data_IF_485008334726
#
_entry.id   IF_485008334726
#
_cell.length_a   1.000
_cell.length_b   1.000
_cell.length_c   1.000
_cell.angle_alpha   90.00
_cell.angle_beta   90.00
_cell.angle_gamma   90.00
#
_symmetry.space_group_name_H-M   'P 1'
#
loop_
_entity.id
_entity.type
_entity.pdbx_description
1 polymer ?
#
# COMPACT_ATOMS: atom_id res chain seq x y z
N UNK A 1 -22.98 0.97 1.94
CA UNK A 1 -22.84 -0.57 2.11
C UNK A 1 -21.28 -0.85 3.00
N UNK A 2 -21.15 -2.10 3.46
CA UNK A 2 -19.55 -2.26 4.19
C UNK A 2 -18.74 -2.42 2.99
N UNK A 3 -17.49 -2.15 3.55
CA UNK A 3 -16.33 -2.49 2.53
C UNK A 3 -16.28 -3.94 1.93
N UNK A 4 -16.01 -4.13 0.87
CA UNK A 4 -15.62 -5.48 0.50
C UNK A 4 -14.24 -5.83 0.38
N UNK A 5 -14.57 -7.19 1.22
CA UNK A 5 -12.84 -7.64 0.94
C UNK A 5 -11.93 -7.97 0.10
N UNK A 6 -10.92 -7.68 -0.52
CA UNK A 6 -10.05 -7.32 -1.41
C UNK A 6 -9.85 -9.04 -1.69
N UNK A 7 -9.87 -9.21 -3.02
CA UNK A 7 -9.02 -10.58 -3.69
C UNK A 7 -7.84 -10.27 -4.11
N UNK A 8 -7.24 -10.81 -4.21
CA UNK A 8 -5.77 -11.05 -4.87
C UNK A 8 -5.90 -10.00 -5.79
N UNK A 9 -6.31 -10.19 -7.00
CA UNK A 9 -6.59 -9.51 -8.00
C UNK A 9 -6.39 -8.15 -7.44
N UNK A 10 -7.67 -7.69 -6.54
CA UNK A 10 -7.57 -6.46 -6.34
C UNK A 10 -6.68 -5.62 -5.80
N UNK A 11 -5.55 -6.96 -4.75
CA UNK A 11 -4.59 -6.07 -4.55
C UNK A 11 -3.29 -6.06 -5.53
N UNK A 12 -3.47 -6.71 -6.52
CA UNK A 12 -2.56 -6.86 -7.76
C UNK A 12 -2.56 -5.69 -8.31
N UNK A 13 -4.10 -5.15 -8.51
CA UNK A 13 -4.47 -3.87 -9.04
C UNK A 13 -3.97 -2.88 -8.55
N UNK A 14 -5.08 -2.47 -7.19
CA UNK A 14 -3.82 -1.41 -6.19
C UNK A 14 -2.93 -0.94 -6.09
N UNK A 15 -1.90 -2.19 -5.95
CA UNK A 15 -0.13 -1.56 -6.37
C UNK A 15 0.34 -1.68 -7.87
N UNK A 16 -0.08 -1.93 -8.36
CA UNK A 16 -0.17 -1.44 -9.63
C UNK A 16 -0.82 -0.10 -10.21
N UNK A 17 -1.73 0.96 -9.63
CA UNK A 17 -2.31 2.13 -9.29
C UNK A 17 -1.52 3.23 -8.81
N UNK A 18 -0.85 2.35 -7.40
CA UNK A 18 0.14 3.23 -6.73
C UNK A 18 1.71 3.62 -7.78
N UNK A 19 2.37 2.54 -8.47
CA UNK A 19 3.34 2.35 -9.22
C UNK A 19 3.18 3.64 -10.51
N UNK A 20 2.01 3.14 -10.86
CA UNK A 20 1.49 4.16 -12.14
C UNK A 20 1.23 5.06 -11.93
N UNK A 21 0.50 6.26 -10.63
CA UNK A 21 0.44 6.99 -9.64
C UNK A 21 2.15 7.82 -9.38
N UNK A 22 2.61 6.78 -8.96
CA UNK A 22 4.32 7.64 -8.83
C UNK A 22 5.10 7.96 -10.39
N UNK A 23 4.98 6.73 -11.18
CA UNK A 23 5.58 7.02 -12.41
C UNK A 23 5.26 8.60 -12.95
N UNK A 24 3.78 8.71 -12.76
CA UNK A 24 2.94 10.57 -13.15
C UNK A 24 3.50 11.44 -12.52
N UNK A 25 3.58 11.53 -11.18
CA UNK A 25 4.47 11.95 -10.25
C UNK A 25 5.76 12.67 -10.49
N UNK A 26 6.64 11.50 -11.09
CA UNK A 26 8.01 11.65 -11.40
C UNK A 26 7.71 12.70 -12.57
N UNK A 27 7.44 11.90 -13.61
CA UNK A 27 6.72 12.69 -14.82
C UNK A 27 6.49 14.63 -14.92
N UNK A 28 5.87 14.81 -13.75
CA UNK A 28 5.61 15.97 -13.69
C UNK A 28 6.60 16.53 -12.60
N UNK A 29 7.82 15.85 -12.28
CA UNK A 29 8.67 17.15 -11.93
C UNK A 29 8.52 16.75 -10.23
N UNK A 30 7.49 15.80 -9.60
CA UNK A 30 7.09 15.65 -8.02
C UNK A 30 8.59 15.55 -7.46
N UNK A 31 9.20 16.20 -6.47
CA UNK A 31 10.64 15.71 -6.04
C UNK A 31 10.22 14.82 -4.63
N UNK A 32 8.90 14.87 -4.30
CA UNK A 32 8.76 13.96 -3.11
C UNK A 32 7.50 13.00 -2.89
N UNK A 33 7.31 11.93 -2.33
CA UNK A 33 5.85 11.82 -2.27
C UNK A 33 6.14 11.01 -1.24
N UNK A 34 4.10 10.26 -0.46
CA UNK A 34 4.37 9.78 0.48
C UNK A 34 3.31 8.89 0.52
N UNK A 35 3.59 7.41 0.66
CA UNK A 35 2.81 7.00 0.56
C UNK A 35 2.00 6.92 2.06
N UNK A 36 0.30 6.73 2.45
CA UNK A 36 -0.14 7.08 3.03
C UNK A 36 -0.80 5.58 4.34
N UNK A 37 0.13 5.21 5.09
CA UNK A 37 -0.72 4.05 5.57
C UNK A 37 -0.44 4.47 7.28
N UNK A 38 -1.39 5.21 7.19
CA UNK A 38 -1.95 5.51 8.33
C UNK A 38 -3.35 6.23 8.26
N UNK A 39 -3.86 6.45 9.50
CA UNK A 39 -5.51 7.06 9.69
C UNK A 39 -6.52 6.51 9.07
N UNK A 40 -6.21 4.71 9.54
CA UNK A 40 -7.76 4.13 9.47
C UNK A 40 -7.81 3.95 7.36
N UNK A 41 -6.80 4.53 6.35
CA UNK A 41 -6.98 4.10 5.42
C UNK A 41 -6.27 2.82 4.88
N UNK A 42 -6.39 2.21 3.41
CA UNK A 42 -6.64 1.10 3.43
C UNK A 42 -4.96 0.27 3.39
N UNK A 43 -3.94 0.85 3.24
CA UNK A 43 -2.58 0.18 3.58
C UNK A 43 -2.53 0.36 5.00
N UNK A 44 -2.98 1.46 6.32
CA UNK A 44 -3.41 1.18 8.06
C UNK A 44 -3.76 -0.37 8.14
N UNK A 45 -5.42 -0.20 7.59
CA UNK A 45 -6.54 -1.39 7.74
C UNK A 45 -5.55 -2.89 7.56
N UNK A 46 -4.61 -2.85 6.47
CA UNK A 46 -3.88 -4.15 6.81
C UNK A 46 -2.67 -4.37 7.72
N UNK A 47 -2.35 -3.46 8.13
CA UNK A 47 -1.56 -3.49 9.23
C UNK A 47 -1.94 -3.75 10.33
N UNK A 48 -3.18 -3.43 10.71
CA UNK A 48 -3.95 -3.25 11.88
C UNK A 48 -4.74 -4.65 12.08
N UNK A 49 -4.78 -5.84 12.98
CA UNK A 49 -5.58 -6.99 13.58
C UNK A 49 -6.79 -6.40 14.00
N UNK A 50 -7.32 -5.01 13.99
CA UNK A 50 -8.30 -4.68 14.33
C UNK A 50 -9.29 -4.62 13.37
N UNK A 51 -8.88 -4.51 11.77
CA UNK A 51 -9.34 -4.73 10.59
C UNK A 51 -9.04 -5.92 9.51
N UNK A 52 -7.73 -6.09 9.60
CA UNK A 52 -7.34 -6.77 9.13
C UNK A 52 -7.85 -8.49 9.81
N UNK A 53 -8.96 -9.38 9.20
CA UNK A 53 -9.03 -10.64 9.76
C UNK A 53 -9.03 -11.65 8.95
N UNK A 54 -8.19 -11.63 7.43
CA UNK A 54 -7.99 -12.43 6.68
C UNK A 54 -7.43 -13.42 7.35
N UNK A 55 -7.26 -14.80 6.30
CA UNK A 55 -6.62 -15.72 6.85
C UNK A 55 -5.36 -16.25 5.78
N UNK A 56 -4.98 -15.65 5.02
CA UNK A 56 -4.58 -16.20 3.57
C UNK A 56 -3.05 -14.77 3.73
N UNK A 57 -2.28 -15.16 2.97
CA UNK A 57 -1.35 -14.47 2.79
C UNK A 57 -0.69 -12.73 3.39
N UNK A 58 -2.24 -12.23 3.51
CA UNK A 58 -1.76 -11.14 3.98
C UNK A 58 -2.80 -10.54 5.17
N UNK A 59 -2.81 -11.41 5.84
CA UNK A 59 -3.71 -11.46 7.15
C UNK A 59 -2.81 -12.69 8.45
N UNK A 60 -3.70 -12.85 9.55
CA UNK A 60 -3.19 -13.74 10.58
C UNK A 60 -1.82 -13.84 11.11
N UNK A 61 -0.82 -13.16 10.37
CA UNK A 61 0.18 -13.26 11.34
C UNK A 61 1.05 -10.98 11.15
N UNK A 62 1.97 -11.28 11.86
CA UNK A 62 2.82 -9.21 11.76
C UNK A 62 3.49 -9.77 10.15
N UNK A 63 4.07 -10.90 9.70
CA UNK A 63 4.84 -11.15 8.72
C UNK A 63 3.54 -10.56 7.29
N UNK A 64 2.56 -11.23 7.35
CA UNK A 64 1.68 -11.21 6.56
C UNK A 64 1.01 -9.40 5.87
N UNK A 65 0.84 -9.23 7.87
CA UNK A 65 0.00 -7.85 7.38
C UNK A 65 0.85 -7.12 6.33
N UNK A 66 1.99 -7.01 7.14
CA UNK A 66 3.36 -5.96 6.82
C UNK A 66 3.07 -5.89 5.07
N UNK A 67 2.83 -7.47 4.77
CA UNK A 67 3.39 -7.99 3.31
C UNK A 67 2.46 -7.12 2.65
N UNK A 68 1.46 -6.13 2.47
CA UNK A 68 0.99 -5.68 0.82
C UNK A 68 1.87 -3.80 1.29
N UNK A 69 1.45 -3.19 2.51
CA UNK A 69 2.48 -1.90 2.35
C UNK A 69 3.60 -1.98 2.19
N UNK A 70 4.54 -3.18 2.23
CA UNK A 70 5.69 -3.33 2.18
C UNK A 70 6.00 -3.78 0.76
N UNK A 71 5.40 -4.56 -0.40
CA UNK A 71 4.97 -4.71 -1.89
C UNK A 71 4.85 -3.39 -2.50
N UNK A 72 3.71 -2.43 -1.48
CA UNK A 72 3.79 -0.98 -2.17
C UNK A 72 4.67 -0.25 -2.29
N UNK A 73 5.40 -0.47 -1.17
CA UNK A 73 6.64 0.61 -0.81
C UNK A 73 8.03 0.16 -1.92
N UNK A 74 8.22 -1.55 -2.22
CA UNK A 74 8.72 -1.46 -3.33
C UNK A 74 8.76 -1.48 -4.27
N UNK A 75 7.64 -1.60 -4.97
CA UNK A 75 6.99 -1.40 -6.19
C UNK A 75 7.39 -0.04 -6.70
N UNK A 76 6.48 1.19 -5.53
CA UNK A 76 7.29 2.51 -5.68
C UNK A 76 8.32 2.62 -6.08
N UNK A 77 9.15 2.51 -5.10
CA UNK A 77 10.79 2.51 -4.76
C UNK A 77 11.36 2.49 -6.16
N UNK A 78 10.78 1.50 -7.12
CA UNK A 78 11.49 0.91 -8.43
C UNK A 78 10.74 1.89 -9.41
N UNK A 79 9.50 2.24 -9.47
CA UNK A 79 9.09 3.14 -10.27
C UNK A 79 9.59 4.94 -9.95
N UNK A 80 9.78 5.15 -9.00
CA UNK A 80 9.84 7.18 -8.03
C UNK A 80 11.52 7.12 -8.33
N UNK A 81 12.05 8.23 -8.68
CA UNK A 81 13.51 8.40 -8.17
C UNK A 81 13.61 9.27 -7.32
N UNK A 82 12.72 9.97 -6.58
CA UNK A 82 12.85 10.53 -6.04
C UNK A 82 12.89 10.30 -4.15
N UNK A 83 12.83 11.25 -3.41
CA UNK A 83 12.17 11.14 -1.72
C UNK A 83 10.81 10.14 -1.83
N UNK A 84 11.06 9.15 -1.21
CA UNK A 84 9.88 8.88 -0.81
C UNK A 84 9.92 8.27 0.89
N UNK A 85 8.99 8.74 1.22
CA UNK A 85 8.31 8.43 2.78
C UNK A 85 7.11 6.78 2.92
N UNK A 86 6.43 6.68 4.44
CA UNK A 86 5.72 6.35 4.11
C UNK A 86 4.94 6.88 5.30
N UNK A 87 4.01 7.06 5.60
CA UNK A 87 3.18 7.81 6.71
C UNK A 87 2.32 6.74 7.72
N UNK A 88 3.02 6.45 8.77
CA UNK A 88 2.29 5.55 9.69
C UNK A 88 1.72 6.21 11.03
N UNK A 89 0.63 5.51 11.27
CA UNK A 89 -0.23 6.04 13.07
C UNK A 89 0.55 5.41 14.01
#
# INVERSE_FOLDING_TARGET
>A
APPTEMSLADIAQTKADFVNTARRSHELGIEAVELHAAHGYLLHQFLSPISNHRTDAYGGSFENRIRFPMEVFQAVREAFGGTLGMRIS
#
